data_IF_360300284158
#
_entry.id   IF_360300284158
#
_cell.length_a   1.000
_cell.length_b   1.000
_cell.length_c   1.000
_cell.angle_alpha   90.00
_cell.angle_beta   90.00
_cell.angle_gamma   90.00
#
_symmetry.space_group_name_H-M   'P 1'
#
loop_
_entity.id
_entity.type
_entity.pdbx_description
1 polymer ?
#
# COMPACT_ATOMS: atom_id res chain seq x y z
N UNK A 1 -33.95 -6.61 -5.52
CA UNK A 1 -32.69 -7.06 -5.49
C UNK A 1 -32.29 -5.90 -4.33
N UNK A 2 -31.47 -5.61 -3.04
CA UNK A 2 -31.24 -4.44 -2.50
C UNK A 2 -29.81 -3.95 -3.26
N UNK A 3 -30.07 -2.42 -3.67
CA UNK A 3 -29.35 -2.36 -4.41
C UNK A 3 -27.66 -2.00 -3.63
N UNK A 4 -26.99 -2.67 -3.71
CA UNK A 4 -25.58 -2.86 -2.91
C UNK A 4 -24.74 -2.05 -3.37
N UNK A 5 -24.89 -0.83 -3.96
CA UNK A 5 -23.81 0.06 -4.85
C UNK A 5 -22.88 0.46 -4.66
N UNK A 6 -22.84 0.44 -2.99
CA UNK A 6 -21.94 0.77 -1.92
C UNK A 6 -20.65 -0.09 -1.28
N UNK A 7 -20.84 -1.09 -1.62
CA UNK A 7 -20.07 -2.22 -0.69
C UNK A 7 -20.10 -3.61 -1.12
N UNK A 8 -18.73 -3.99 -1.17
CA UNK A 8 -18.80 -5.61 -1.79
C UNK A 8 -19.35 -7.05 -0.84
N UNK A 9 -19.64 -7.63 -0.87
CA UNK A 9 -19.82 -8.82 0.25
C UNK A 9 -18.27 -9.32 -0.15
N UNK A 10 -18.29 -10.33 0.94
CA UNK A 10 -17.17 -11.03 1.05
C UNK A 10 -16.68 -11.28 -0.15
N UNK A 11 -17.40 -12.52 -1.02
CA UNK A 11 -17.35 -13.08 -1.89
C UNK A 11 -17.15 -12.25 -3.12
N UNK A 12 -17.80 -11.30 -3.22
CA UNK A 12 -17.50 -10.36 -4.26
C UNK A 12 -16.35 -9.39 -4.15
N UNK A 13 -15.91 -8.92 -3.01
CA UNK A 13 -14.49 -8.50 -3.08
C UNK A 13 -13.14 -9.16 -3.04
N UNK A 14 -13.34 -10.56 -2.98
CA UNK A 14 -12.89 -12.04 -3.34
C UNK A 14 -12.11 -12.38 -4.19
N UNK A 15 -13.19 -11.52 -5.54
CA UNK A 15 -13.39 -11.72 -7.30
C UNK A 15 -12.51 -10.47 -7.76
N UNK A 16 -12.75 -9.49 -6.82
CA UNK A 16 -12.40 -8.06 -7.46
C UNK A 16 -10.65 -7.85 -6.73
N UNK A 17 -10.20 -8.87 -5.59
CA UNK A 17 -8.57 -9.06 -5.51
C UNK A 17 -8.26 -9.74 -6.90
N UNK A 18 -8.70 -10.96 -7.05
CA UNK A 18 -8.41 -11.79 -8.04
C UNK A 18 -8.54 -10.90 -9.71
N UNK A 19 -9.26 -9.99 -10.17
CA UNK A 19 -9.49 -9.45 -10.80
C UNK A 19 -8.78 -8.09 -11.07
N UNK A 20 -7.77 -7.50 -9.94
CA UNK A 20 -6.98 -6.73 -9.30
C UNK A 20 -5.67 -7.42 -9.78
N UNK A 21 -5.40 -8.49 -9.66
CA UNK A 21 -4.07 -9.08 -9.61
C UNK A 21 -3.86 -9.34 -11.57
N UNK A 22 -5.24 -9.98 -12.11
CA UNK A 22 -5.28 -9.54 -13.98
C UNK A 22 -4.76 -8.64 -14.21
N UNK A 23 -5.46 -7.57 -13.22
CA UNK A 23 -5.31 -5.85 -13.97
C UNK A 23 -3.57 -5.73 -14.19
N UNK A 24 -2.77 -5.56 -12.43
CA UNK A 24 -1.47 -5.50 -12.63
C UNK A 24 -0.46 -7.00 -13.30
N UNK A 25 -0.60 -7.90 -13.04
CA UNK A 25 0.20 -8.78 -13.97
C UNK A 25 0.33 -8.09 -15.54
N UNK A 26 -0.64 -7.57 -15.90
CA UNK A 26 -0.36 -7.32 -17.70
C UNK A 26 0.22 -5.98 -17.06
N UNK A 27 0.82 -5.16 -16.33
CA UNK A 27 1.37 -3.69 -16.43
C UNK A 27 2.52 -4.05 -16.93
N UNK A 28 3.15 -2.35 -17.92
CA UNK A 28 4.22 -2.62 -18.11
C UNK A 28 5.55 -2.37 -17.16
N UNK A 29 6.93 -3.08 -17.51
CA UNK A 29 7.87 -2.76 -16.34
C UNK A 29 8.26 -1.60 -15.89
N UNK A 30 8.11 -0.59 -17.25
CA UNK A 30 8.75 0.94 -16.52
C UNK A 30 7.03 1.24 -16.16
N UNK A 31 6.07 0.81 -16.19
CA UNK A 31 4.96 1.59 -15.41
C UNK A 31 4.80 1.25 -13.73
N UNK A 32 5.28 -0.35 -13.74
CA UNK A 32 5.68 -1.26 -12.29
C UNK A 32 6.35 -0.43 -11.67
N UNK A 33 7.93 -0.10 -12.22
CA UNK A 33 8.75 0.12 -11.47
C UNK A 33 8.68 2.18 -10.96
N UNK A 34 8.16 2.74 -11.80
CA UNK A 34 7.64 3.75 -11.76
C UNK A 34 6.39 4.37 -10.68
N UNK A 35 5.22 3.66 -10.86
CA UNK A 35 4.21 3.50 -9.59
C UNK A 35 4.79 2.75 -8.52
N UNK A 36 5.83 2.20 -8.57
CA UNK A 36 6.87 1.56 -7.34
C UNK A 36 6.99 2.19 -6.33
N UNK A 37 8.20 3.13 -7.11
CA UNK A 37 8.92 4.24 -7.00
C UNK A 37 8.08 5.25 -6.30
N UNK A 38 6.76 5.85 -6.57
CA UNK A 38 6.00 6.62 -6.49
C UNK A 38 5.30 5.89 -5.16
N UNK A 39 4.76 4.65 -4.92
CA UNK A 39 4.43 4.12 -3.83
C UNK A 39 4.99 4.16 -2.86
N UNK A 40 6.61 4.08 -3.18
CA UNK A 40 7.55 4.19 -1.77
C UNK A 40 7.27 5.56 -1.04
N UNK A 41 7.30 6.76 -1.96
CA UNK A 41 7.56 8.12 -1.39
C UNK A 41 6.08 8.68 -0.93
N UNK A 42 5.01 8.19 -1.29
CA UNK A 42 4.28 8.31 -1.06
C UNK A 42 3.61 7.72 0.22
N UNK A 43 3.90 6.13 0.60
CA UNK A 43 3.66 6.00 1.47
C UNK A 43 4.88 6.20 2.70
N UNK A 44 5.58 6.87 2.51
CA UNK A 44 6.94 7.25 3.48
C UNK A 44 6.49 8.52 3.93
N UNK A 45 5.72 9.41 3.18
CA UNK A 45 5.12 10.79 3.49
C UNK A 45 4.72 10.78 5.07
N UNK A 46 3.64 9.57 5.25
CA UNK A 46 3.12 9.29 6.31
C UNK A 46 3.84 9.43 7.78
N UNK A 47 5.38 8.64 7.10
CA UNK A 47 6.04 8.02 8.45
C UNK A 47 6.93 9.52 8.78
N UNK A 48 6.78 10.49 8.03
CA UNK A 48 7.64 11.82 8.15
C UNK A 48 6.75 12.43 9.09
N UNK A 49 5.19 12.62 8.88
CA UNK A 49 4.62 13.28 9.80
C UNK A 49 4.23 12.88 11.24
N UNK A 50 4.41 10.88 11.08
CA UNK A 50 4.19 10.79 11.93
C UNK A 50 6.13 10.82 13.43
N UNK A 51 7.19 11.11 12.52
CA UNK A 51 8.36 11.53 13.41
C UNK A 51 8.26 12.97 13.30
N UNK A 52 7.62 13.75 12.98
CA UNK A 52 7.76 15.24 12.94
C UNK A 52 6.52 15.60 14.47
N UNK A 53 5.71 14.65 14.59
CA UNK A 53 4.52 15.08 15.39
C UNK A 53 5.78 14.66 16.60
N UNK A 54 6.15 13.36 17.09
CA UNK A 54 6.79 12.92 17.96
C UNK A 54 8.42 13.86 18.46
N UNK A 55 8.80 14.05 17.65
CA UNK A 55 10.11 15.03 17.75
C UNK A 55 9.87 16.01 18.64
N UNK A 56 8.54 16.88 17.86
CA UNK A 56 8.64 18.45 18.66
C UNK A 56 7.88 18.53 19.84
N UNK A 57 7.18 16.79 20.60
CA UNK A 57 6.29 16.80 21.35
C UNK A 57 7.38 15.97 22.61
N UNK A 58 8.44 15.84 23.28
CA UNK A 58 8.44 15.29 23.91
C UNK A 58 8.41 15.16 25.31
N UNK A 59 7.63 16.00 26.05
CA UNK A 59 6.71 16.13 27.06
C UNK A 59 5.37 15.59 27.13
N UNK A 60 4.93 15.21 25.86
CA UNK A 60 4.11 14.94 26.03
C UNK A 60 4.45 12.78 26.20
N UNK A 61 5.51 12.72 25.61
CA UNK A 61 6.12 11.55 25.15
C UNK A 61 6.38 10.60 26.60
N UNK A 62 6.82 11.83 27.23
CA UNK A 62 6.92 11.43 28.79
C UNK A 62 5.85 11.04 29.75
N UNK A 63 5.11 12.49 29.69
CA UNK A 63 3.62 12.17 30.62
C UNK A 63 2.81 11.36 29.93
N UNK A 64 2.59 11.21 29.05
CA UNK A 64 1.05 10.42 28.15
C UNK A 64 1.48 10.10 26.80
N UNK A 65 2.24 8.92 26.57
CA UNK A 65 2.74 8.81 25.31
C UNK A 65 1.63 8.19 24.61
N UNK A 66 0.60 7.68 25.37
CA UNK A 66 -0.80 7.32 24.56
C UNK A 66 -1.72 8.01 23.64
N UNK A 67 -1.54 9.54 24.45
CA UNK A 67 -2.16 10.48 23.31
C UNK A 67 -1.23 10.74 21.76
N UNK A 68 -0.05 11.09 22.22
CA UNK A 68 0.87 10.96 20.95
C UNK A 68 0.63 9.91 20.11
N UNK A 69 0.90 8.73 20.50
CA UNK A 69 0.54 7.31 19.47
C UNK A 69 -0.38 7.57 18.72
N UNK A 70 -1.68 8.13 19.36
CA UNK A 70 -2.77 8.12 18.81
C UNK A 70 -2.79 8.97 17.46
N UNK A 71 -2.13 10.59 17.88
CA UNK A 71 -2.26 11.56 17.01
C UNK A 71 -1.15 11.17 15.91
N UNK A 72 0.19 10.44 16.13
CA UNK A 72 0.57 10.15 15.28
C UNK A 72 -0.01 9.12 14.27
N UNK A 73 -0.40 8.00 14.92
CA UNK A 73 -1.50 6.78 13.91
C UNK A 73 -2.19 7.16 13.30
N UNK A 74 -3.15 8.23 13.40
CA UNK A 74 -4.06 9.47 12.36
C UNK A 74 -3.03 9.81 11.15
N UNK A 75 -2.24 10.62 11.79
CA UNK A 75 -1.42 11.43 10.63
C UNK A 75 -0.35 10.33 9.85
N UNK A 76 -0.13 9.06 10.21
CA UNK A 76 0.75 8.09 9.13
C UNK A 76 -0.35 7.57 8.55
N UNK A 77 -1.59 7.43 9.12
CA UNK A 77 -2.92 7.01 7.86
C UNK A 77 -2.69 8.08 6.30
N UNK A 78 -2.45 9.18 6.37
CA UNK A 78 -1.83 10.15 5.50
C UNK A 78 -1.30 8.88 3.90
N UNK A 79 -0.31 9.00 4.24
CA UNK A 79 0.77 7.93 3.63
C UNK A 79 -0.16 6.91 2.81
N UNK A 80 -0.57 5.71 3.16
CA UNK A 80 -1.36 4.72 2.65
C UNK A 80 -2.73 5.31 1.84
N UNK A 81 -3.39 6.70 2.41
CA UNK A 81 -4.34 6.99 1.74
C UNK A 81 -4.04 7.83 0.14
N UNK A 82 -2.91 8.64 0.42
CA UNK A 82 -2.66 8.63 -1.05
C UNK A 82 -1.86 7.98 -1.77
N UNK A 83 -1.23 6.72 -1.64
CA UNK A 83 -1.20 5.08 -2.05
C UNK A 83 -2.58 4.96 -2.86
N UNK A 84 -3.57 4.69 -2.06
CA UNK A 84 -4.81 4.47 -3.24
C UNK A 84 -5.27 5.57 -3.55
N UNK A 85 -5.65 6.51 -3.61
CA UNK A 85 -5.95 7.83 -4.14
C UNK A 85 -5.65 7.72 -5.83
N UNK A 86 -4.05 7.84 -5.78
CA UNK A 86 -3.18 7.72 -6.66
C UNK A 86 -2.97 6.79 -7.60
N UNK A 87 -3.30 5.44 -6.65
CA UNK A 87 -3.35 3.87 -7.83
C UNK A 87 -2.03 3.66 -7.33
N UNK A 88 -0.69 3.90 -6.75
CA UNK A 88 0.71 3.45 -6.98
C UNK A 88 0.81 1.89 -6.50
N UNK A 89 1.41 1.44 -6.66
CA UNK A 89 2.00 -0.07 -6.63
C UNK A 89 2.80 -0.26 -5.15
N UNK A 90 2.48 -0.91 -4.04
CA UNK A 90 2.34 -0.95 -3.02
C UNK A 90 2.66 -2.46 -2.95
N UNK A 91 4.30 -3.21 -2.47
CA UNK A 91 4.62 -4.30 -2.19
C UNK A 91 3.49 -5.26 -1.35
N UNK A 92 3.07 -4.56 -0.34
CA UNK A 92 2.29 -5.41 0.24
C UNK A 92 0.61 -5.61 -0.15
N UNK A 93 0.22 -4.61 -0.62
CA UNK A 93 -0.86 -5.29 -1.98
C UNK A 93 -0.71 -6.09 -2.81
N UNK A 94 0.48 -6.18 -3.22
CA UNK A 94 0.65 -6.95 -4.40
C UNK A 94 1.06 -8.58 -3.71
N UNK A 95 1.71 -8.46 -2.41
CA UNK A 95 1.39 -9.85 -1.76
C UNK A 95 0.19 -10.30 -1.98
N UNK A 96 -0.75 -9.48 -1.26
CA UNK A 96 -1.94 -10.13 -1.42
C UNK A 96 -2.92 -10.04 -2.59
N UNK A 97 -2.84 -9.41 -3.91
CA UNK A 97 -3.37 -9.79 -4.96
C UNK A 97 -2.91 -11.05 -5.62
N UNK A 98 -1.02 -10.71 -6.20
CA UNK A 98 -0.66 -12.09 -6.33
C UNK A 98 -0.81 -13.68 -5.77
N UNK A 99 -0.72 -13.73 -4.04
CA UNK A 99 -1.01 -14.88 -3.72
C UNK A 99 -2.38 -15.23 -4.31
N UNK A 100 -3.42 -14.18 -3.96
CA UNK A 100 -4.73 -14.96 -4.36
C UNK A 100 -4.84 -15.31 -5.55
N UNK A 101 -4.54 -14.71 -6.45
CA UNK A 101 -4.15 -14.52 -8.28
C UNK A 101 -3.73 -15.89 -8.26
N UNK A 102 -2.26 -16.32 -7.64
CA UNK A 102 -1.95 -17.65 -8.07
C UNK A 102 -2.68 -18.79 -7.62
N UNK A 103 -2.97 -18.72 -6.44
CA UNK A 103 -3.88 -19.71 -5.57
C UNK A 103 -4.99 -20.04 -6.58
N UNK A 104 -5.96 -19.00 -7.64
CA UNK A 104 -6.86 -19.16 -8.03
C UNK A 104 -6.55 -18.87 -9.75
N UNK A 105 -5.21 -19.42 -9.94
CA UNK A 105 -4.71 -19.81 -11.32
C UNK A 105 -4.89 -18.48 -12.56
N UNK A 106 -5.29 -17.11 -11.65
CA UNK A 106 -4.93 -15.87 -12.66
C UNK A 106 -4.13 -15.33 -12.89
N UNK A 107 -2.83 -15.54 -11.78
CA UNK A 107 -1.38 -14.92 -12.20
C UNK A 107 -0.70 -16.37 -12.18
N UNK A 108 0.38 -16.20 -13.06
CA UNK A 108 1.56 -17.29 -13.01
C UNK A 108 2.59 -17.05 -12.18
N UNK A 109 3.39 -18.01 -11.24
CA UNK A 109 4.75 -17.22 -10.59
C UNK A 109 5.48 -16.61 -10.64
N UNK A 110 6.08 -16.49 -12.63
CA UNK A 110 6.81 -15.62 -12.59
C UNK A 110 6.22 -14.19 -12.35
N UNK A 111 4.61 -13.86 -12.77
CA UNK A 111 4.08 -12.44 -12.81
C UNK A 111 4.11 -12.14 -11.25
N UNK A 112 4.19 -13.03 -10.25
CA UNK A 112 4.08 -12.90 -9.24
C UNK A 112 5.58 -12.66 -8.54
N UNK A 113 6.82 -13.05 -9.06
CA UNK A 113 8.19 -13.17 -8.76
C UNK A 113 8.36 -11.13 -9.14
N UNK A 114 8.02 -11.16 -10.35
CA UNK A 114 8.15 -9.74 -10.98
C UNK A 114 7.62 -8.74 -10.34
N UNK A 115 6.32 -8.75 -9.69
CA UNK A 115 5.83 -8.03 -9.50
C UNK A 115 6.06 -7.72 -8.15
N UNK A 116 6.54 -8.67 -6.94
CA UNK A 116 6.95 -8.55 -5.94
C UNK A 116 8.67 -8.26 -5.62
N UNK A 117 9.52 -8.58 -6.88
CA UNK A 117 10.77 -7.81 -6.91
C UNK A 117 10.75 -6.59 -7.22
N UNK A 118 9.97 -5.97 -8.24
CA UNK A 118 10.06 -4.85 -8.92
C UNK A 118 9.52 -3.60 -7.79
N UNK A 119 8.22 -4.05 -7.15
CA UNK A 119 7.78 -3.63 -5.77
C UNK A 119 8.41 -3.39 -5.09
N UNK A 120 9.06 -4.22 -4.27
CA UNK A 120 9.59 -4.05 -3.24
C UNK A 120 10.94 -3.24 -3.53
N UNK A 121 11.40 -3.18 -4.39
CA UNK A 121 12.96 -2.45 -4.47
C UNK A 121 12.64 -1.02 -4.97
N UNK A 122 11.51 -0.75 -5.86
CA UNK A 122 11.31 0.61 -6.15
C UNK A 122 10.19 0.87 -4.83
N UNK A 123 9.58 0.34 -3.85
CA UNK A 123 8.84 0.82 -2.56
C UNK A 123 10.73 1.56 -1.66
N UNK A 124 11.61 0.83 -1.88
CA UNK A 124 12.75 0.97 -1.30
C UNK A 124 13.31 2.14 -1.62
N UNK A 125 13.62 2.59 -2.71
CA UNK A 125 14.05 3.71 -3.53
C UNK A 125 13.18 4.70 -3.14
N UNK A 126 12.10 4.65 -3.37
CA UNK A 126 11.11 5.56 -3.31
C UNK A 126 11.33 6.13 -1.62
N UNK A 127 11.47 5.15 -0.52
CA UNK A 127 11.49 5.65 0.60
C UNK A 127 12.85 5.98 1.15
N UNK A 128 13.84 5.70 0.73
CA UNK A 128 15.34 6.84 0.87
C UNK A 128 15.29 7.84 -0.01
N UNK A 129 14.79 7.97 -0.57
CA UNK A 129 14.41 9.32 -1.50
C UNK A 129 13.82 10.44 -0.63
N UNK A 130 12.69 10.25 0.51
CA UNK A 130 12.29 10.88 1.45
C UNK A 130 13.04 10.99 2.49
#
# INVERSE_FOLDING_TARGET
MVDDSNYLTPHEAALAVVATCMKKARLQLDTLIINSILGGVLFSSGSVLYVAIHSENLDLLSNNPGILNLIGGLTYSVGLFYVVILGAELFNSNILFFSVGLLRNAATIYDLLISWFFSWLGNIAGSLFV
#
